data_IF_647446583525
#
_entry.id   IF_647446583525
#
_cell.length_a   1.000
_cell.length_b   1.000
_cell.length_c   1.000
_cell.angle_alpha   90.00
_cell.angle_beta   90.00
_cell.angle_gamma   90.00
#
_symmetry.space_group_name_H-M   'P 1'
#
loop_
_entity.id
_entity.type
_entity.pdbx_description
1 polymer ?
2 non-polymer ?
3 water ?
#
# COMPACT_ATOMS: atom_id res chain seq x y z
N UNK A 3 -31.88 -4.76 -15.05
CA UNK A 3 -31.79 -5.57 -13.80
C UNK A 3 -30.51 -5.26 -12.97
N UNK A 5 -27.45 -3.89 -10.79
CA UNK A 5 -27.17 -2.76 -9.92
C UNK A 5 -25.96 -1.95 -10.42
N UNK A 6 -25.92 -0.66 -10.11
CA UNK A 6 -24.82 0.17 -10.55
C UNK A 6 -24.55 1.23 -9.48
N UNK A 7 -23.40 1.88 -9.54
CA UNK A 7 -23.16 3.01 -8.67
C UNK A 7 -24.19 4.07 -9.04
N UNK A 8 -24.38 5.04 -8.17
CA UNK A 8 -25.15 6.22 -8.57
C UNK A 8 -24.24 7.43 -8.60
N UNK A 9 -24.41 8.22 -9.65
CA UNK A 9 -23.54 9.36 -9.90
C UNK A 9 -24.41 10.60 -9.73
N UNK A 10 -24.04 11.50 -8.82
CA UNK A 10 -24.80 12.76 -8.64
C UNK A 10 -23.84 13.94 -8.76
N UNK A 11 -24.38 15.10 -9.11
CA UNK A 11 -23.63 16.31 -9.19
C UNK A 11 -24.07 17.20 -8.06
N UNK A 12 -23.16 17.49 -7.15
CA UNK A 12 -23.48 18.23 -5.96
C UNK A 12 -22.40 19.28 -5.77
N UNK A 13 -22.77 20.54 -5.82
CA UNK A 13 -21.82 21.63 -5.55
C UNK A 13 -20.52 21.52 -6.39
N UNK A 14 -20.65 21.21 -7.67
CA UNK A 14 -19.52 21.15 -8.61
C UNK A 14 -18.61 19.97 -8.40
N UNK A 15 -19.10 18.99 -7.67
CA UNK A 15 -18.39 17.78 -7.41
C UNK A 15 -19.24 16.63 -7.96
N UNK A 16 -18.58 15.67 -8.61
CA UNK A 16 -19.24 14.48 -9.09
C UNK A 16 -19.13 13.49 -7.95
N UNK A 17 -20.27 13.08 -7.44
CA UNK A 17 -20.29 12.26 -6.26
C UNK A 17 -20.64 10.87 -6.72
N UNK A 18 -19.82 9.89 -6.36
CA UNK A 18 -20.10 8.47 -6.64
C UNK A 18 -20.55 7.78 -5.34
N UNK A 19 -21.72 7.16 -5.36
CA UNK A 19 -22.26 6.48 -4.19
C UNK A 19 -22.67 5.06 -4.56
N UNK A 20 -22.83 4.24 -3.54
CA UNK A 20 -23.11 2.81 -3.69
C UNK A 20 -24.44 2.38 -3.10
N UNK A 21 -25.27 1.69 -3.89
CA UNK A 21 -26.47 1.03 -3.35
C UNK A 21 -26.16 -0.07 -2.36
N UNK A 22 -27.07 -0.30 -1.42
CA UNK A 22 -26.97 -1.38 -0.42
C UNK A 22 -26.51 -2.75 -0.94
N UNK A 23 -26.90 -3.12 -2.16
CA UNK A 23 -26.43 -4.39 -2.72
C UNK A 23 -24.88 -4.51 -2.87
N UNK A 24 -24.17 -3.38 -2.84
CA UNK A 24 -22.71 -3.37 -2.92
C UNK A 24 -21.99 -3.28 -1.56
N UNK A 25 -22.41 -4.01 -0.53
CA UNK A 25 -21.72 -4.03 0.75
C UNK A 25 -20.26 -4.45 0.59
N UNK A 26 -20.04 -5.43 -0.27
CA UNK A 26 -18.73 -6.02 -0.49
C UNK A 26 -18.32 -5.92 -1.95
N UNK A 27 -17.28 -5.12 -2.21
CA UNK A 27 -16.79 -4.90 -3.56
C UNK A 27 -15.62 -5.86 -3.92
N UNK A 28 -15.95 -6.95 -4.59
CA UNK A 28 -14.96 -7.85 -5.14
C UNK A 28 -14.81 -7.60 -6.64
N UNK A 29 -14.05 -8.48 -7.29
CA UNK A 29 -13.79 -8.38 -8.71
C UNK A 29 -15.06 -8.31 -9.55
N UNK A 30 -16.08 -9.08 -9.20
CA UNK A 30 -17.34 -9.10 -9.93
C UNK A 30 -18.08 -7.80 -9.87
N UNK A 31 -18.18 -7.21 -8.67
CA UNK A 31 -18.82 -5.92 -8.51
C UNK A 31 -18.04 -4.81 -9.19
N UNK A 32 -16.71 -4.91 -9.15
CA UNK A 32 -15.88 -3.88 -9.75
C UNK A 32 -16.12 -3.87 -11.26
N UNK A 33 -16.25 -5.05 -11.89
CA UNK A 33 -16.56 -5.10 -13.33
C UNK A 33 -17.89 -4.50 -13.63
N UNK A 34 -18.85 -4.67 -12.72
CA UNK A 34 -20.21 -4.16 -12.96
C UNK A 34 -20.23 -2.66 -13.01
N UNK A 35 -19.40 -1.99 -12.24
CA UNK A 35 -19.51 -0.55 -12.04
C UNK A 35 -18.46 0.25 -12.81
N UNK A 36 -17.50 -0.44 -13.43
CA UNK A 36 -16.30 0.21 -13.99
C UNK A 36 -16.66 1.21 -15.05
N UNK A 37 -17.56 0.81 -15.92
CA UNK A 37 -17.99 1.63 -17.03
C UNK A 37 -18.70 2.94 -16.64
N UNK A 38 -19.66 2.87 -15.75
CA UNK A 38 -20.31 4.07 -15.25
C UNK A 38 -19.31 4.94 -14.48
N UNK A 39 -18.47 4.31 -13.66
CA UNK A 39 -17.49 5.03 -12.90
C UNK A 39 -16.52 5.83 -13.78
N UNK A 40 -15.92 5.13 -14.76
CA UNK A 40 -14.93 5.78 -15.61
C UNK A 40 -15.58 6.84 -16.49
N UNK A 41 -16.81 6.62 -16.93
CA UNK A 41 -17.47 7.65 -17.76
C UNK A 41 -17.78 8.91 -16.92
N UNK A 42 -17.97 8.76 -15.61
CA UNK A 42 -18.18 9.89 -14.72
C UNK A 42 -16.90 10.71 -14.44
N UNK A 44 -15.19 12.56 -16.51
CA UNK A 44 -14.93 13.63 -17.46
C UNK A 44 -15.53 14.95 -16.91
N UNK A 45 -15.54 16.03 -17.63
CA UNK A 45 -16.00 17.27 -16.99
C UNK A 45 -15.02 18.38 -17.21
N UNK A 46 -15.51 19.61 -17.19
CA UNK A 46 -14.66 20.78 -17.32
C UNK A 46 -13.69 20.82 -16.17
N UNK A 47 -12.43 21.13 -16.52
CA UNK A 47 -11.36 21.51 -15.58
C UNK A 47 -11.79 22.66 -14.65
N UNK A 48 -11.48 22.58 -13.35
CA UNK A 48 -10.91 21.48 -12.57
C UNK A 48 -12.00 20.45 -12.21
N UNK A 49 -11.69 19.18 -12.36
CA UNK A 49 -12.63 18.13 -12.01
C UNK A 49 -12.45 17.76 -10.56
N UNK A 50 -13.56 17.64 -9.88
CA UNK A 50 -13.59 17.29 -8.49
C UNK A 50 -14.52 16.09 -8.35
N UNK A 51 -14.01 15.03 -7.70
CA UNK A 51 -14.68 13.76 -7.58
C UNK A 51 -14.62 13.30 -6.10
N UNK A 52 -15.74 12.78 -5.60
CA UNK A 52 -15.84 12.32 -4.25
C UNK A 52 -16.38 10.93 -4.30
N UNK A 53 -15.70 9.98 -3.67
CA UNK A 53 -16.19 8.61 -3.63
C UNK A 53 -16.81 8.46 -2.25
N UNK A 54 -18.12 8.38 -2.22
CA UNK A 54 -18.82 8.28 -0.96
C UNK A 54 -19.07 6.80 -0.64
N UNK A 55 -18.32 6.32 0.34
CA UNK A 55 -18.27 4.89 0.63
C UNK A 55 -19.23 4.46 1.71
N UNK A 56 -20.24 5.28 2.02
CA UNK A 56 -21.16 4.94 3.09
C UNK A 56 -21.90 3.65 2.72
N UNK A 57 -21.98 2.72 3.63
CA UNK A 57 -22.66 1.44 3.39
C UNK A 57 -21.73 0.35 2.86
N UNK A 58 -20.59 0.73 2.28
CA UNK A 58 -19.64 -0.22 1.77
C UNK A 58 -18.87 -0.80 2.95
N UNK A 59 -18.88 -2.12 3.11
CA UNK A 59 -18.21 -2.75 4.25
C UNK A 59 -16.87 -3.42 3.93
N UNK A 60 -16.66 -3.76 2.66
CA UNK A 60 -15.43 -4.42 2.25
C UNK A 60 -15.00 -4.06 0.85
N UNK A 61 -13.70 -3.84 0.70
CA UNK A 61 -13.04 -3.87 -0.61
C UNK A 61 -11.57 -4.21 -0.47
N UNK A 62 -10.93 -4.49 -1.62
CA UNK A 62 -9.52 -4.85 -1.69
C UNK A 62 -8.88 -4.32 -2.95
N UNK A 63 -8.00 -5.13 -3.55
CA UNK A 63 -7.17 -4.64 -4.63
C UNK A 63 -7.96 -4.27 -5.87
N UNK A 64 -9.01 -5.04 -6.20
CA UNK A 64 -9.72 -4.79 -7.46
C UNK A 64 -10.37 -3.42 -7.43
N UNK A 65 -10.98 -3.08 -6.31
CA UNK A 65 -11.64 -1.80 -6.20
C UNK A 65 -10.64 -0.67 -6.08
N UNK A 66 -9.56 -0.85 -5.35
CA UNK A 66 -8.56 0.20 -5.25
C UNK A 66 -7.98 0.47 -6.64
N UNK A 67 -7.75 -0.59 -7.39
CA UNK A 67 -7.29 -0.48 -8.77
C UNK A 67 -8.25 0.36 -9.64
N UNK A 68 -9.55 0.09 -9.53
CA UNK A 68 -10.52 0.94 -10.27
C UNK A 68 -10.40 2.40 -9.88
N UNK A 69 -10.36 2.68 -8.57
CA UNK A 69 -10.28 4.05 -8.08
C UNK A 69 -9.04 4.78 -8.67
N UNK A 70 -7.94 4.05 -8.80
CA UNK A 70 -6.67 4.58 -9.32
C UNK A 70 -6.87 4.93 -10.80
N UNK A 71 -7.64 4.12 -11.52
CA UNK A 71 -7.95 4.43 -12.92
C UNK A 71 -8.73 5.71 -13.05
N UNK A 72 -9.68 5.91 -12.15
CA UNK A 72 -10.48 7.13 -12.11
C UNK A 72 -9.57 8.29 -11.78
N UNK A 73 -8.79 8.13 -10.74
CA UNK A 73 -7.91 9.21 -10.31
C UNK A 73 -6.93 9.65 -11.41
N UNK A 74 -6.36 8.68 -12.17
CA UNK A 74 -5.41 9.01 -13.24
C UNK A 74 -6.06 9.86 -14.35
N UNK A 75 -7.35 9.65 -14.54
CA UNK A 75 -8.08 10.43 -15.52
C UNK A 75 -8.26 11.87 -15.09
N UNK A 76 -8.38 12.13 -13.80
CA UNK A 76 -8.56 13.51 -13.39
C UNK A 76 -7.31 14.20 -12.81
N UNK A 77 -6.27 13.44 -12.46
CA UNK A 77 -5.14 13.99 -11.70
C UNK A 77 -4.32 15.05 -12.41
N UNK A 78 -4.33 15.16 -13.73
CA UNK A 78 -3.52 16.24 -14.29
C UNK A 78 -4.14 17.66 -14.23
N UNK A 79 -5.39 17.78 -13.77
CA UNK A 79 -5.96 19.11 -13.56
C UNK A 79 -5.26 19.77 -12.37
N UNK A 80 -4.79 21.00 -12.52
CA UNK A 80 -4.05 21.63 -11.42
C UNK A 80 -4.84 21.75 -10.12
N UNK A 81 -6.13 22.06 -10.22
CA UNK A 81 -6.95 22.11 -9.00
C UNK A 81 -7.96 20.97 -8.94
N UNK A 82 -7.69 19.89 -9.65
CA UNK A 82 -8.49 18.66 -9.58
C UNK A 82 -8.45 18.10 -8.17
N UNK A 83 -9.42 17.28 -7.79
CA UNK A 83 -9.43 16.68 -6.46
C UNK A 83 -10.14 15.38 -6.56
N UNK A 84 -9.54 14.35 -6.00
CA UNK A 84 -10.14 13.03 -5.95
C UNK A 84 -10.15 12.66 -4.47
N UNK A 85 -11.33 12.62 -3.87
CA UNK A 85 -11.51 12.53 -2.41
C UNK A 85 -12.40 11.32 -2.05
N UNK A 86 -12.25 10.86 -0.82
CA UNK A 86 -13.13 9.84 -0.28
C UNK A 86 -13.89 10.40 0.92
N UNK A 87 -15.03 9.79 1.24
CA UNK A 87 -15.72 10.07 2.50
C UNK A 87 -16.49 8.86 2.98
N UNK A 88 -16.85 8.90 4.26
CA UNK A 88 -17.71 7.90 4.87
C UNK A 88 -17.13 6.48 4.75
N UNK A 89 -15.83 6.40 4.98
CA UNK A 89 -15.09 5.12 4.82
C UNK A 89 -15.21 4.41 6.15
N UNK A 90 -15.73 3.18 6.14
CA UNK A 90 -15.89 2.45 7.41
C UNK A 90 -14.53 2.18 8.05
N UNK A 91 -14.47 1.97 9.37
CA UNK A 91 -13.19 1.70 10.00
C UNK A 91 -12.41 0.53 9.40
N UNK A 92 -13.11 -0.54 9.01
CA UNK A 92 -12.42 -1.61 8.38
C UNK A 92 -11.83 -1.18 7.03
N UNK A 93 -12.57 -0.43 6.22
CA UNK A 93 -12.10 -0.06 4.93
C UNK A 93 -10.88 0.86 5.06
N UNK A 94 -10.82 1.64 6.14
CA UNK A 94 -9.66 2.44 6.44
C UNK A 94 -8.44 1.52 6.71
N UNK A 95 -8.65 0.39 7.36
CA UNK A 95 -7.56 -0.56 7.65
C UNK A 95 -7.00 -1.15 6.36
N UNK A 96 -7.89 -1.33 5.38
CA UNK A 96 -7.49 -1.85 4.10
C UNK A 96 -6.78 -0.74 3.33
N UNK A 97 -7.33 0.47 3.33
CA UNK A 97 -6.63 1.60 2.73
C UNK A 97 -5.23 1.84 3.29
N UNK A 98 -5.05 1.57 4.56
CA UNK A 98 -3.75 1.74 5.20
C UNK A 98 -2.66 0.80 4.61
N UNK A 99 -3.06 -0.23 3.87
CA UNK A 99 -2.11 -1.17 3.20
C UNK A 99 -1.49 -0.50 1.99
N UNK A 100 -2.25 0.41 1.36
CA UNK A 100 -1.79 1.07 0.14
C UNK A 100 -1.34 2.46 0.45
N UNK A 101 -0.54 3.03 -0.43
CA UNK A 101 -0.01 4.34 -0.12
C UNK A 101 -0.70 5.39 -0.97
N UNK A 102 -1.40 4.98 -2.02
CA UNK A 102 -1.97 5.94 -2.97
C UNK A 102 -3.02 6.93 -2.34
N UNK A 103 -3.77 6.46 -1.35
CA UNK A 103 -4.78 7.32 -0.75
C UNK A 103 -4.20 8.47 0.05
N UNK A 104 -2.88 8.48 0.25
CA UNK A 104 -2.23 9.64 0.82
C UNK A 104 -2.37 10.84 -0.07
N UNK A 105 -2.73 10.65 -1.34
CA UNK A 105 -3.02 11.79 -2.21
C UNK A 105 -4.52 12.01 -2.40
N UNK A 106 -5.37 11.23 -1.74
CA UNK A 106 -6.82 11.43 -1.82
C UNK A 106 -7.30 11.96 -0.45
N UNK A 107 -7.70 13.22 -0.37
CA UNK A 107 -8.18 13.69 0.94
C UNK A 107 -9.37 12.86 1.35
N UNK A 108 -9.40 12.46 2.62
CA UNK A 108 -10.52 11.72 3.16
C UNK A 108 -11.26 12.53 4.26
N UNK A 109 -12.59 12.47 4.22
CA UNK A 109 -13.48 13.24 5.11
C UNK A 109 -14.53 12.32 5.76
N UNK A 110 -15.04 12.70 6.91
CA UNK A 110 -15.87 11.74 7.65
C UNK A 110 -17.25 11.61 7.06
N UNK A 111 -17.77 12.67 6.44
CA UNK A 111 -19.10 12.66 5.84
C UNK A 111 -19.06 13.42 4.51
N UNK A 112 -20.05 13.18 3.69
CA UNK A 112 -20.21 13.90 2.43
C UNK A 112 -20.30 15.40 2.62
N UNK A 113 -21.11 15.84 3.58
CA UNK A 113 -21.30 17.27 3.87
C UNK A 113 -19.95 17.93 4.16
N UNK A 114 -19.13 17.30 5.00
CA UNK A 114 -17.80 17.83 5.28
C UNK A 114 -16.93 17.85 4.04
N UNK A 115 -17.01 16.79 3.26
CA UNK A 115 -16.18 16.70 2.06
C UNK A 115 -16.54 17.82 1.08
N UNK A 116 -17.84 17.98 0.82
CA UNK A 116 -18.32 19.02 -0.08
C UNK A 116 -17.95 20.45 0.32
N UNK A 117 -18.07 20.79 1.60
CA UNK A 117 -17.65 22.06 2.14
C UNK A 117 -16.15 22.31 1.97
N UNK A 118 -15.34 21.29 2.27
CA UNK A 118 -13.89 21.40 2.12
C UNK A 118 -13.53 21.54 0.64
N UNK A 120 -15.14 23.08 -1.82
CA UNK A 120 -15.83 24.20 -2.52
C UNK A 120 -15.02 24.83 -3.65
N UNK B 5 26.74 5.93 8.58
CA UNK B 5 26.40 5.94 7.12
C UNK B 5 25.09 6.67 6.88
N UNK B 6 25.05 7.52 5.86
CA UNK B 6 23.90 8.38 5.59
C UNK B 6 23.73 8.61 4.08
N UNK B 7 22.57 9.15 3.70
CA UNK B 7 22.36 9.57 2.34
C UNK B 7 23.35 10.69 1.99
N UNK B 8 23.66 10.76 0.71
CA UNK B 8 24.47 11.84 0.17
C UNK B 8 23.54 12.83 -0.51
N UNK B 9 23.65 14.10 -0.14
CA UNK B 9 22.82 15.15 -0.69
C UNK B 9 23.71 16.11 -1.47
N UNK B 10 23.42 16.24 -2.77
CA UNK B 10 24.20 17.11 -3.66
C UNK B 10 23.23 18.02 -4.40
N UNK B 11 23.79 19.09 -4.95
CA UNK B 11 23.02 20.09 -5.69
C UNK B 11 23.48 20.09 -7.14
N UNK B 12 22.63 19.60 -8.04
CA UNK B 12 22.97 19.49 -9.45
C UNK B 12 21.94 20.08 -10.39
N UNK B 13 22.40 21.06 -11.17
CA UNK B 13 21.56 21.69 -12.18
C UNK B 13 20.26 22.14 -11.51
N UNK B 14 20.43 22.72 -10.33
CA UNK B 14 19.33 23.30 -9.56
C UNK B 14 18.45 22.26 -8.90
N UNK B 15 18.87 21.01 -8.88
CA UNK B 15 18.05 19.95 -8.29
C UNK B 15 18.77 19.44 -7.06
N UNK B 16 18.03 19.25 -5.98
CA UNK B 16 18.58 18.59 -4.80
C UNK B 16 18.55 17.11 -5.06
N UNK B 17 19.74 16.49 -5.12
CA UNK B 17 19.83 15.05 -5.45
C UNK B 17 20.15 14.23 -4.23
N UNK B 18 19.32 13.22 -3.98
CA UNK B 18 19.51 12.31 -2.85
C UNK B 18 20.05 11.00 -3.43
N UNK B 19 21.20 10.59 -2.96
CA UNK B 19 21.85 9.33 -3.36
C UNK B 19 22.13 8.45 -2.16
N UNK B 20 22.38 7.19 -2.44
CA UNK B 20 22.57 6.16 -1.41
C UNK B 20 23.91 5.48 -1.56
N UNK B 21 24.73 5.51 -0.51
CA UNK B 21 25.98 4.75 -0.50
C UNK B 21 25.73 3.27 -0.66
N UNK B 22 26.76 2.58 -1.12
CA UNK B 22 26.71 1.13 -1.40
C UNK B 22 26.08 0.31 -0.28
N UNK B 23 26.34 0.69 0.97
CA UNK B 23 25.83 -0.09 2.11
C UNK B 23 24.31 -0.13 2.19
N UNK B 24 23.61 0.80 1.54
CA UNK B 24 22.16 0.76 1.53
C UNK B 24 21.60 -0.07 0.39
N UNK B 25 22.26 -1.16 0.01
CA UNK B 25 21.63 -2.10 -0.92
C UNK B 25 20.19 -2.38 -0.54
N UNK B 26 19.93 -2.53 0.76
CA UNK B 26 18.58 -2.78 1.24
C UNK B 26 18.12 -1.70 2.22
N UNK B 27 17.03 -0.99 1.88
CA UNK B 27 16.43 0.02 2.76
C UNK B 27 15.25 -0.53 3.54
N UNK B 28 15.55 -1.05 4.71
CA UNK B 28 14.51 -1.56 5.59
C UNK B 28 14.20 -0.49 6.62
N UNK B 29 13.33 -0.81 7.56
CA UNK B 29 12.91 0.15 8.59
C UNK B 29 14.12 0.74 9.33
N UNK B 30 15.13 -0.09 9.61
CA UNK B 30 16.33 0.36 10.27
C UNK B 30 17.06 1.46 9.48
N UNK B 31 17.35 1.18 8.22
CA UNK B 31 18.03 2.16 7.37
C UNK B 31 17.18 3.39 7.17
N UNK B 32 15.88 3.19 7.00
CA UNK B 32 14.97 4.30 6.84
C UNK B 32 15.05 5.23 8.06
N UNK B 33 15.13 4.67 9.26
CA UNK B 33 15.29 5.50 10.46
C UNK B 33 16.63 6.27 10.49
N UNK B 34 17.73 5.64 10.09
CA UNK B 34 19.03 6.33 10.05
C UNK B 34 19.02 7.58 9.14
N UNK B 35 18.36 7.50 7.98
CA UNK B 35 18.44 8.58 6.99
C UNK B 35 17.32 9.62 7.10
N UNK B 36 16.29 9.32 7.90
CA UNK B 36 15.05 10.12 7.90
C UNK B 36 15.26 11.62 8.12
N UNK B 37 16.07 11.97 9.11
CA UNK B 37 16.22 13.37 9.46
C UNK B 37 17.03 14.15 8.39
N UNK B 38 18.11 13.56 7.87
CA UNK B 38 18.86 14.18 6.76
C UNK B 38 17.98 14.34 5.50
N UNK B 39 17.19 13.32 5.21
CA UNK B 39 16.28 13.34 4.08
C UNK B 39 15.32 14.50 4.21
N UNK B 40 14.67 14.61 5.38
CA UNK B 40 13.66 15.64 5.59
C UNK B 40 14.33 17.01 5.66
N UNK B 41 15.52 17.10 6.22
CA UNK B 41 16.28 18.36 6.20
C UNK B 41 16.56 18.75 4.77
N UNK B 42 16.72 17.77 3.86
CA UNK B 42 17.02 18.10 2.47
C UNK B 42 15.81 18.70 1.75
N UNK B 44 13.97 21.20 2.56
CA UNK B 44 13.70 22.62 2.91
C UNK B 44 14.36 23.67 2.01
N UNK B 45 14.84 23.30 0.83
CA UNK B 45 15.59 24.24 -0.04
C UNK B 45 14.87 25.52 -0.53
N UNK B 46 15.58 26.33 -1.32
CA UNK B 46 14.98 27.48 -2.01
C UNK B 46 13.94 27.04 -3.05
N UNK B 47 12.95 27.91 -3.29
CA UNK B 47 11.83 27.63 -4.20
C UNK B 47 12.04 28.14 -5.64
N UNK B 48 11.47 27.43 -6.64
CA UNK B 48 10.73 26.14 -6.46
C UNK B 48 11.68 24.98 -6.16
N UNK B 49 11.24 24.09 -5.30
CA UNK B 49 12.09 23.02 -4.86
C UNK B 49 11.99 21.88 -5.85
N UNK B 50 13.14 21.45 -6.31
CA UNK B 50 13.24 20.32 -7.20
C UNK B 50 14.10 19.28 -6.51
N UNK B 51 13.56 18.07 -6.42
CA UNK B 51 14.18 17.00 -5.67
C UNK B 51 14.20 15.73 -6.52
N UNK B 52 15.37 15.12 -6.58
CA UNK B 52 15.55 13.87 -7.28
C UNK B 52 16.10 12.82 -6.33
N UNK B 53 15.40 11.70 -6.24
CA UNK B 53 15.83 10.54 -5.47
C UNK B 53 16.49 9.56 -6.44
N UNK B 54 17.82 9.57 -6.43
CA UNK B 54 18.62 8.68 -7.24
C UNK B 54 18.81 7.34 -6.52
N UNK B 55 18.04 6.33 -6.94
CA UNK B 55 18.04 5.04 -6.27
C UNK B 55 19.02 4.04 -6.89
N UNK B 56 20.05 4.54 -7.57
CA UNK B 56 21.06 3.63 -8.10
C UNK B 56 21.78 2.87 -6.98
N UNK B 57 21.86 1.55 -7.15
CA UNK B 57 22.48 0.67 -6.16
C UNK B 57 21.51 0.13 -5.12
N UNK B 58 20.28 0.66 -5.03
CA UNK B 58 19.31 0.15 -4.05
C UNK B 58 18.54 -0.97 -4.72
N UNK B 59 18.54 -2.13 -4.10
CA UNK B 59 17.91 -3.31 -4.70
C UNK B 59 16.62 -3.68 -4.01
N UNK B 60 16.41 -3.21 -2.78
CA UNK B 60 15.19 -3.50 -2.03
C UNK B 60 14.76 -2.31 -1.17
N UNK B 61 13.47 -2.07 -1.14
CA UNK B 61 12.88 -1.28 -0.08
C UNK B 61 11.43 -1.70 0.03
N UNK B 62 10.75 -1.22 1.06
CA UNK B 62 9.34 -1.48 1.23
C UNK B 62 8.55 -0.32 1.80
N UNK B 63 7.61 -0.68 2.66
CA UNK B 63 6.63 0.28 3.09
C UNK B 63 7.19 1.50 3.85
N UNK B 64 8.18 1.31 4.71
CA UNK B 64 8.62 2.43 5.51
C UNK B 64 9.41 3.44 4.67
N UNK B 65 10.17 2.98 3.67
CA UNK B 65 10.82 3.92 2.78
C UNK B 65 9.80 4.69 1.96
N UNK B 66 8.75 4.01 1.49
CA UNK B 66 7.71 4.70 0.73
C UNK B 66 7.08 5.79 1.59
N UNK B 67 6.79 5.46 2.84
CA UNK B 67 6.24 6.45 3.77
C UNK B 67 7.15 7.65 3.88
N UNK B 68 8.46 7.45 4.02
CA UNK B 68 9.39 8.58 4.03
C UNK B 68 9.31 9.41 2.73
N UNK B 69 9.34 8.75 1.58
CA UNK B 69 9.24 9.43 0.32
C UNK B 69 7.95 10.27 0.23
N UNK B 70 6.84 9.69 0.68
CA UNK B 70 5.56 10.40 0.61
C UNK B 70 5.60 11.68 1.45
N UNK B 71 6.24 11.66 2.62
CA UNK B 71 6.38 12.85 3.46
C UNK B 71 7.11 13.97 2.73
N UNK B 72 8.29 13.62 2.20
CA UNK B 72 9.12 14.54 1.44
C UNK B 72 8.37 15.09 0.27
N UNK B 73 7.67 14.21 -0.44
CA UNK B 73 6.85 14.64 -1.54
C UNK B 73 5.80 15.67 -1.08
N UNK B 74 5.18 15.43 0.07
CA UNK B 74 4.18 16.35 0.61
C UNK B 74 4.77 17.71 0.97
N UNK B 75 6.02 17.76 1.44
CA UNK B 75 6.65 19.05 1.67
C UNK B 75 6.96 19.81 0.37
N UNK B 76 7.33 19.09 -0.69
CA UNK B 76 7.70 19.72 -1.96
C UNK B 76 6.45 20.19 -2.72
N UNK B 77 5.40 19.38 -2.71
CA UNK B 77 4.25 19.61 -3.60
C UNK B 77 3.51 20.88 -3.24
N UNK B 78 3.74 21.40 -2.05
CA UNK B 78 3.25 22.72 -1.68
C UNK B 78 3.71 23.83 -2.66
N UNK B 79 4.71 23.55 -3.51
CA UNK B 79 5.37 24.60 -4.30
C UNK B 79 4.74 24.96 -5.63
N UNK B 80 3.83 24.12 -6.14
CA UNK B 80 3.17 24.40 -7.42
C UNK B 80 4.15 24.16 -8.55
N UNK B 81 5.23 24.95 -8.61
CA UNK B 81 6.30 24.72 -9.59
C UNK B 81 7.32 23.62 -9.18
N UNK B 82 7.12 23.02 -8.01
CA UNK B 82 8.10 22.05 -7.49
C UNK B 82 8.03 20.70 -8.17
N UNK B 83 9.13 19.97 -8.16
CA UNK B 83 9.15 18.62 -8.71
C UNK B 83 9.84 17.67 -7.77
N UNK B 84 9.22 16.52 -7.58
CA UNK B 84 9.78 15.42 -6.82
C UNK B 84 9.82 14.25 -7.77
N UNK B 85 11.01 13.72 -8.01
CA UNK B 85 11.19 12.66 -9.03
C UNK B 85 12.11 11.59 -8.52
N UNK B 86 12.07 10.42 -9.17
CA UNK B 86 12.92 9.27 -8.87
C UNK B 86 13.70 8.93 -10.12
N UNK B 87 14.87 8.32 -9.98
CA UNK B 87 15.53 7.71 -11.11
C UNK B 87 16.28 6.50 -10.68
N UNK B 88 16.69 5.72 -11.65
CA UNK B 88 17.53 4.56 -11.48
C UNK B 88 16.96 3.57 -10.49
N UNK B 89 15.66 3.31 -10.62
CA UNK B 89 15.01 2.43 -9.70
C UNK B 89 15.09 1.00 -10.24
N UNK B 90 15.46 0.06 -9.41
CA UNK B 90 15.62 -1.32 -9.84
C UNK B 90 14.29 -1.99 -10.18
N UNK B 91 14.33 -3.05 -10.99
CA UNK B 91 13.10 -3.73 -11.37
C UNK B 91 12.22 -4.19 -10.23
N UNK B 92 12.81 -4.77 -9.19
CA UNK B 92 12.04 -5.12 -7.97
C UNK B 92 11.33 -3.91 -7.35
N UNK B 93 12.10 -2.84 -7.18
CA UNK B 93 11.60 -1.60 -6.60
C UNK B 93 10.51 -0.91 -7.43
N UNK B 94 10.65 -0.92 -8.74
CA UNK B 94 9.55 -0.48 -9.59
C UNK B 94 8.24 -1.25 -9.31
N UNK B 95 8.33 -2.57 -9.14
CA UNK B 95 7.15 -3.35 -8.85
C UNK B 95 6.48 -2.92 -7.55
N UNK B 96 7.28 -2.71 -6.50
CA UNK B 96 6.75 -2.25 -5.24
C UNK B 96 5.96 -0.94 -5.47
N UNK B 97 6.59 0.01 -6.14
CA UNK B 97 5.92 1.26 -6.44
C UNK B 97 4.62 1.09 -7.28
N UNK B 98 4.60 0.15 -8.21
CA UNK B 98 3.44 -0.05 -9.04
C UNK B 98 2.32 -0.76 -8.31
N UNK B 99 2.68 -1.75 -7.48
CA UNK B 99 1.67 -2.51 -6.78
C UNK B 99 0.93 -1.62 -5.79
N UNK B 100 1.61 -0.65 -5.17
CA UNK B 100 0.91 0.23 -4.23
C UNK B 100 0.37 1.48 -4.92
N UNK B 101 0.54 1.54 -6.23
CA UNK B 101 0.09 2.65 -7.10
C UNK B 101 0.79 3.95 -6.90
N UNK B 102 1.89 3.97 -6.22
CA UNK B 102 2.56 5.25 -5.96
C UNK B 102 3.50 5.72 -7.12
N UNK B 103 3.76 4.81 -8.08
CA UNK B 103 4.63 5.09 -9.21
C UNK B 103 4.21 6.28 -10.09
N UNK B 104 2.91 6.45 -10.38
CA UNK B 104 2.44 7.54 -11.27
C UNK B 104 2.20 8.84 -10.48
N UNK B 105 2.40 8.81 -9.17
CA UNK B 105 2.35 10.05 -8.41
C UNK B 105 3.50 11.02 -8.76
N UNK B 106 4.70 10.45 -8.89
CA UNK B 106 5.98 11.10 -9.21
C UNK B 106 6.49 10.73 -10.63
N UNK B 107 7.22 11.64 -11.31
CA UNK B 107 8.00 11.24 -12.49
C UNK B 107 9.08 10.27 -12.13
N UNK B 108 9.30 9.24 -12.94
CA UNK B 108 10.41 8.35 -12.72
C UNK B 108 11.23 8.22 -13.99
N UNK B 109 12.55 8.41 -13.90
CA UNK B 109 13.39 8.44 -15.08
C UNK B 109 14.32 7.23 -15.01
N UNK B 110 14.86 6.81 -16.16
CA UNK B 110 15.84 5.70 -16.16
C UNK B 110 17.18 6.09 -15.57
N UNK B 111 17.71 7.27 -15.91
CA UNK B 111 19.02 7.72 -15.43
C UNK B 111 18.98 9.13 -14.84
N UNK B 112 20.01 9.47 -14.09
CA UNK B 112 20.10 10.78 -13.50
C UNK B 112 20.20 11.92 -14.51
N UNK B 113 21.02 11.76 -15.54
CA UNK B 113 21.19 12.83 -16.51
C UNK B 113 19.86 13.09 -17.25
N UNK B 114 19.16 12.03 -17.60
CA UNK B 114 17.81 12.15 -18.17
C UNK B 114 16.90 13.00 -17.27
N UNK B 115 16.89 12.66 -15.99
CA UNK B 115 16.08 13.38 -14.99
C UNK B 115 16.47 14.85 -14.86
N UNK B 116 17.76 15.13 -14.74
CA UNK B 116 18.19 16.50 -14.47
C UNK B 116 17.82 17.39 -15.65
N UNK B 117 17.98 16.87 -16.86
CA UNK B 117 17.57 17.59 -18.05
C UNK B 117 16.03 17.74 -18.13
N UNK B 118 15.28 16.63 -17.98
CA UNK B 118 13.80 16.63 -18.00
C UNK B 118 13.25 17.68 -17.03
N UNK B 120 14.50 20.40 -16.06
CA UNK B 120 14.68 21.80 -16.51
C UNK B 120 13.58 22.30 -17.46
N UNK B 121 12.55 21.49 -17.76
CA UNK B 121 11.53 21.96 -18.71
C UNK B 121 10.53 22.92 -18.04
N UNK C 5 -8.69 -15.41 24.55
CA UNK C 5 -8.47 -16.18 23.28
C UNK C 5 -7.14 -15.81 22.62
N UNK C 6 -6.45 -16.83 22.11
CA UNK C 6 -5.16 -16.63 21.52
C UNK C 6 -5.03 -17.55 20.30
N UNK C 7 -4.03 -17.27 19.48
CA UNK C 7 -3.68 -18.18 18.39
C UNK C 7 -3.20 -19.47 19.00
N UNK C 8 -3.23 -20.53 18.21
CA UNK C 8 -2.81 -21.88 18.60
C UNK C 8 -1.53 -22.17 17.84
N UNK C 9 -0.46 -22.48 18.54
CA UNK C 9 0.80 -22.77 17.93
C UNK C 9 1.09 -24.23 18.10
N UNK C 10 1.35 -24.91 17.00
CA UNK C 10 1.71 -26.32 17.06
C UNK C 10 2.97 -26.61 16.22
N UNK C 11 3.56 -27.77 16.46
CA UNK C 11 4.79 -28.19 15.78
C UNK C 11 4.48 -29.48 15.07
N UNK C 12 4.35 -29.40 13.75
CA UNK C 12 3.93 -30.51 12.90
C UNK C 12 4.94 -30.68 11.79
N UNK C 13 5.62 -31.83 11.74
CA UNK C 13 6.47 -32.18 10.59
C UNK C 13 7.63 -31.16 10.38
N UNK C 14 8.31 -30.76 11.47
CA UNK C 14 9.40 -29.79 11.40
C UNK C 14 8.91 -28.34 11.18
N UNK C 15 7.60 -28.15 11.16
CA UNK C 15 7.00 -26.84 10.81
C UNK C 15 6.23 -26.30 12.02
N UNK C 16 6.46 -25.03 12.33
CA UNK C 16 5.68 -24.32 13.33
C UNK C 16 4.43 -23.79 12.65
N UNK C 17 3.28 -24.30 13.06
CA UNK C 17 2.00 -23.95 12.49
C UNK C 17 1.25 -22.99 13.39
N UNK C 18 0.81 -21.87 12.83
CA UNK C 18 -0.01 -20.87 13.54
C UNK C 18 -1.43 -21.00 13.05
N UNK C 19 -2.38 -21.27 13.94
CA UNK C 19 -3.81 -21.41 13.58
C UNK C 19 -4.65 -20.44 14.40
N UNK C 20 -5.86 -20.16 13.91
CA UNK C 20 -6.75 -19.15 14.51
C UNK C 20 -8.05 -19.78 14.99
N UNK C 21 -8.40 -19.59 16.25
CA UNK C 21 -9.75 -20.00 16.66
C UNK C 21 -10.85 -19.22 15.92
N UNK C 22 -12.07 -19.76 15.93
CA UNK C 22 -13.22 -19.17 15.19
C UNK C 22 -13.50 -17.73 15.59
N UNK C 23 -13.30 -17.41 16.87
CA UNK C 23 -13.47 -16.02 17.36
C UNK C 23 -12.69 -14.95 16.53
N UNK C 24 -11.57 -15.35 15.90
CA UNK C 24 -10.75 -14.42 15.12
C UNK C 24 -11.15 -14.32 13.63
N UNK C 25 -12.43 -14.44 13.33
CA UNK C 25 -12.88 -14.26 11.96
C UNK C 25 -12.44 -12.92 11.36
N UNK C 26 -12.41 -11.88 12.19
CA UNK C 26 -12.02 -10.56 11.78
C UNK C 26 -10.83 -10.17 12.62
N UNK C 27 -9.75 -9.74 11.99
CA UNK C 27 -8.54 -9.39 12.68
C UNK C 27 -8.24 -7.92 12.53
N UNK C 28 -8.67 -7.16 13.53
CA UNK C 28 -8.47 -5.72 13.56
C UNK C 28 -7.37 -5.46 14.57
N UNK C 29 -7.09 -4.18 14.82
CA UNK C 29 -5.96 -3.79 15.64
C UNK C 29 -5.97 -4.47 17.03
N UNK C 30 -7.16 -4.53 17.61
CA UNK C 30 -7.38 -5.17 18.92
C UNK C 30 -6.94 -6.62 18.92
N UNK C 31 -7.37 -7.37 17.91
CA UNK C 31 -7.02 -8.78 17.80
C UNK C 31 -5.55 -8.95 17.55
N UNK C 32 -4.97 -8.05 16.79
CA UNK C 32 -3.57 -8.19 16.47
C UNK C 32 -2.74 -7.98 17.75
N UNK C 33 -3.11 -7.01 18.57
CA UNK C 33 -2.49 -6.87 19.87
C UNK C 33 -2.79 -8.04 20.83
N UNK C 34 -3.99 -8.62 20.84
CA UNK C 34 -4.26 -9.82 21.64
C UNK C 34 -3.23 -10.98 21.33
N UNK C 35 -2.88 -11.15 20.06
CA UNK C 35 -2.10 -12.31 19.61
C UNK C 35 -0.59 -12.04 19.35
N UNK C 36 -0.15 -10.79 19.35
CA UNK C 36 1.20 -10.43 18.90
C UNK C 36 2.26 -11.17 19.71
N UNK C 37 2.08 -11.27 21.01
CA UNK C 37 3.10 -11.86 21.88
C UNK C 37 3.27 -13.36 21.59
N UNK C 38 2.17 -14.10 21.53
CA UNK C 38 2.27 -15.52 21.21
C UNK C 38 2.74 -15.76 19.75
N UNK C 39 2.26 -14.93 18.83
CA UNK C 39 2.75 -14.99 17.44
C UNK C 39 4.28 -14.76 17.33
N UNK C 40 4.78 -13.68 17.91
CA UNK C 40 6.18 -13.37 17.74
C UNK C 40 7.07 -14.43 18.47
N UNK C 41 6.60 -14.97 19.59
CA UNK C 41 7.33 -16.04 20.30
C UNK C 41 7.51 -17.29 19.41
N UNK C 42 6.54 -17.56 18.54
CA UNK C 42 6.60 -18.69 17.64
C UNK C 42 7.61 -18.51 16.53
N UNK C 44 10.73 -17.86 17.04
CA UNK C 44 12.05 -17.92 17.69
C UNK C 44 12.71 -19.34 17.79
N UNK C 45 12.29 -20.33 17.01
CA UNK C 45 12.92 -21.66 17.16
C UNK C 45 14.30 -21.97 16.51
N UNK C 46 14.64 -23.26 16.47
CA UNK C 46 15.86 -23.72 15.84
C UNK C 46 15.86 -23.43 14.34
N UNK C 47 17.02 -23.05 13.82
CA UNK C 47 17.18 -22.60 12.45
C UNK C 47 17.61 -23.77 11.57
N UNK C 48 17.18 -23.79 10.29
CA UNK C 48 16.32 -22.83 9.59
C UNK C 48 14.89 -22.92 10.06
N UNK C 49 14.24 -21.78 10.31
CA UNK C 49 12.89 -21.79 10.81
C UNK C 49 11.89 -21.88 9.66
N UNK C 50 10.95 -22.80 9.80
CA UNK C 50 9.86 -22.96 8.88
C UNK C 50 8.56 -22.67 9.64
N UNK C 51 7.80 -21.73 9.10
CA UNK C 51 6.56 -21.27 9.70
C UNK C 51 5.40 -21.31 8.67
N UNK C 52 4.26 -21.85 9.12
CA UNK C 52 3.04 -21.91 8.32
C UNK C 52 1.92 -21.18 9.04
N UNK C 53 1.33 -20.19 8.36
CA UNK C 53 0.24 -19.41 8.90
C UNK C 53 -1.01 -19.96 8.25
N UNK C 54 -1.74 -20.75 9.03
CA UNK C 54 -2.92 -21.38 8.54
C UNK C 54 -4.11 -20.47 8.82
N UNK C 55 -4.67 -19.86 7.78
CA UNK C 55 -5.61 -18.78 7.92
C UNK C 55 -7.03 -19.28 7.77
N UNK C 56 -7.24 -20.58 7.94
CA UNK C 56 -8.60 -21.10 7.85
C UNK C 56 -9.47 -20.44 8.90
N UNK C 57 -10.65 -19.97 8.49
CA UNK C 57 -11.58 -19.32 9.41
C UNK C 57 -11.40 -17.80 9.44
N UNK C 58 -10.24 -17.30 9.03
CA UNK C 58 -10.01 -15.86 9.03
C UNK C 58 -10.60 -15.27 7.74
N UNK C 59 -11.50 -14.30 7.91
CA UNK C 59 -12.19 -13.71 6.77
C UNK C 59 -11.84 -12.25 6.46
N UNK C 60 -11.42 -11.49 7.44
CA UNK C 60 -11.07 -10.11 7.17
C UNK C 60 -9.82 -9.75 8.00
N UNK C 61 -8.86 -9.06 7.37
CA UNK C 61 -7.84 -8.30 8.10
C UNK C 61 -7.37 -7.12 7.28
N UNK C 62 -6.58 -6.24 7.88
CA UNK C 62 -6.02 -5.10 7.14
C UNK C 62 -4.56 -4.88 7.47
N UNK C 63 -4.14 -3.60 7.48
CA UNK C 63 -2.72 -3.28 7.69
C UNK C 63 -2.18 -3.80 9.01
N UNK C 64 -2.99 -3.79 10.06
CA UNK C 64 -2.48 -4.20 11.38
C UNK C 64 -1.94 -5.62 11.32
N UNK C 65 -2.72 -6.53 10.74
CA UNK C 65 -2.32 -7.94 10.68
C UNK C 65 -1.20 -8.18 9.71
N UNK C 66 -1.28 -7.53 8.55
CA UNK C 66 -0.20 -7.61 7.60
C UNK C 66 1.10 -7.13 8.25
N UNK C 67 1.05 -6.06 9.03
CA UNK C 67 2.28 -5.58 9.67
C UNK C 67 2.84 -6.60 10.68
N UNK C 68 1.96 -7.31 11.40
CA UNK C 68 2.37 -8.38 12.31
C UNK C 68 3.03 -9.52 11.53
N UNK C 69 2.37 -10.01 10.48
CA UNK C 69 3.00 -11.02 9.64
C UNK C 69 4.38 -10.57 9.17
N UNK C 70 4.52 -9.34 8.69
CA UNK C 70 5.78 -8.86 8.11
C UNK C 70 6.85 -8.86 9.21
N UNK C 71 6.44 -8.46 10.39
CA UNK C 71 7.33 -8.43 11.52
C UNK C 71 7.88 -9.83 11.88
N UNK C 72 7.00 -10.83 11.87
CA UNK C 72 7.36 -12.21 12.11
C UNK C 72 8.25 -12.71 10.99
N UNK C 73 7.86 -12.44 9.76
CA UNK C 73 8.66 -12.80 8.62
C UNK C 73 10.09 -12.21 8.69
N UNK C 74 10.25 -10.98 9.14
CA UNK C 74 11.60 -10.40 9.24
C UNK C 74 12.50 -11.09 10.26
N UNK C 75 11.91 -11.70 11.28
CA UNK C 75 12.65 -12.62 12.15
C UNK C 75 13.13 -13.91 11.49
N UNK C 76 12.27 -14.58 10.76
CA UNK C 76 12.52 -15.84 10.03
C UNK C 76 13.49 -15.64 8.86
N UNK C 77 13.42 -14.50 8.20
CA UNK C 77 14.14 -14.35 6.96
C UNK C 77 15.65 -14.19 7.10
N UNK C 78 16.18 -14.02 8.30
CA UNK C 78 17.63 -14.22 8.55
C UNK C 78 18.07 -15.56 7.98
N UNK C 79 17.24 -16.58 8.17
CA UNK C 79 17.59 -17.92 7.79
C UNK C 79 17.50 -18.09 6.28
N UNK C 80 18.63 -18.16 5.62
CA UNK C 80 18.69 -18.47 4.19
C UNK C 80 17.71 -19.55 3.71
N UNK C 81 17.59 -20.65 4.47
CA UNK C 81 16.69 -21.75 4.12
C UNK C 81 15.38 -21.72 4.91
N UNK C 82 15.05 -20.56 5.46
CA UNK C 82 13.81 -20.39 6.22
C UNK C 82 12.62 -20.28 5.29
N UNK C 83 11.43 -20.57 5.80
CA UNK C 83 10.22 -20.52 5.03
C UNK C 83 9.13 -19.90 5.88
N UNK C 84 8.40 -18.95 5.29
CA UNK C 84 7.23 -18.34 5.92
C UNK C 84 6.10 -18.48 4.88
N UNK C 85 5.17 -19.40 5.13
CA UNK C 85 4.13 -19.74 4.16
C UNK C 85 2.74 -19.50 4.72
N UNK C 86 1.78 -19.32 3.82
CA UNK C 86 0.36 -19.16 4.12
C UNK C 86 -0.42 -20.32 3.51
N UNK C 87 -1.46 -20.78 4.19
CA UNK C 87 -2.42 -21.69 3.57
C UNK C 87 -3.85 -21.31 3.98
N UNK C 88 -4.81 -21.88 3.27
CA UNK C 88 -6.23 -21.66 3.48
C UNK C 88 -6.60 -20.19 3.55
N UNK C 89 -6.09 -19.41 2.60
CA UNK C 89 -6.36 -17.98 2.56
C UNK C 89 -7.71 -17.75 1.86
N UNK C 90 -8.68 -17.13 2.52
CA UNK C 90 -9.97 -16.93 1.90
C UNK C 90 -9.89 -15.88 0.78
N UNK C 91 -10.88 -15.88 -0.12
CA UNK C 91 -10.85 -14.93 -1.22
C UNK C 91 -10.83 -13.46 -0.75
N UNK C 92 -11.48 -13.15 0.38
CA UNK C 92 -11.42 -11.80 0.93
C UNK C 92 -9.99 -11.44 1.37
N UNK C 93 -9.32 -12.41 1.98
CA UNK C 93 -7.98 -12.20 2.42
C UNK C 93 -7.04 -12.03 1.26
N UNK C 94 -7.25 -12.82 0.19
CA UNK C 94 -6.45 -12.67 -1.04
C UNK C 94 -6.61 -11.24 -1.59
N UNK C 95 -7.85 -10.73 -1.60
CA UNK C 95 -8.09 -9.40 -2.12
C UNK C 95 -7.38 -8.34 -1.31
N UNK C 96 -7.27 -8.53 -0.01
CA UNK C 96 -6.51 -7.61 0.83
C UNK C 96 -4.99 -7.77 0.61
N UNK C 97 -4.49 -8.99 0.63
CA UNK C 97 -3.04 -9.21 0.43
C UNK C 97 -2.52 -8.69 -0.90
N UNK C 98 -3.38 -8.70 -1.93
CA UNK C 98 -3.01 -8.20 -3.22
C UNK C 98 -2.74 -6.70 -3.25
N UNK C 99 -3.15 -5.98 -2.19
CA UNK C 99 -2.96 -4.54 -2.14
C UNK C 99 -1.48 -4.21 -1.91
N UNK C 100 -0.75 -5.16 -1.34
CA UNK C 100 0.67 -4.99 -1.13
C UNK C 100 1.51 -6.05 -1.84
N UNK C 101 2.74 -5.63 -2.16
CA UNK C 101 3.69 -6.52 -2.85
C UNK C 101 4.45 -7.42 -1.87
N UNK C 102 4.46 -7.09 -0.58
CA UNK C 102 5.38 -7.72 0.37
C UNK C 102 5.13 -9.23 0.53
N UNK C 103 3.87 -9.66 0.47
CA UNK C 103 3.55 -11.08 0.71
C UNK C 103 3.89 -12.05 -0.46
N UNK C 104 4.29 -11.54 -1.62
CA UNK C 104 4.58 -12.44 -2.77
C UNK C 104 5.61 -13.52 -2.50
N UNK C 105 6.58 -13.24 -1.63
CA UNK C 105 7.63 -14.20 -1.30
C UNK C 105 7.24 -15.18 -0.18
N UNK C 106 5.98 -15.20 0.20
CA UNK C 106 5.50 -16.22 1.10
C UNK C 106 4.79 -17.27 0.24
N UNK C 107 5.31 -18.51 0.22
CA UNK C 107 4.55 -19.46 -0.58
C UNK C 107 3.11 -19.65 -0.08
N UNK C 108 2.23 -19.93 -1.03
CA UNK C 108 0.80 -20.18 -0.81
C UNK C 108 0.43 -21.61 -1.02
N UNK C 109 -0.36 -22.18 -0.15
CA UNK C 109 -0.86 -23.51 -0.36
C UNK C 109 -2.34 -23.45 -0.13
N UNK C 110 -3.06 -24.38 -0.75
CA UNK C 110 -4.51 -24.37 -0.67
C UNK C 110 -4.97 -24.80 0.73
N UNK C 111 -4.33 -25.84 1.27
CA UNK C 111 -4.70 -26.44 2.56
C UNK C 111 -3.47 -26.74 3.41
N UNK C 112 -3.71 -27.05 4.69
CA UNK C 112 -2.61 -27.34 5.57
C UNK C 112 -1.92 -28.66 5.19
N UNK C 113 -2.71 -29.66 4.81
CA UNK C 113 -2.18 -30.96 4.40
C UNK C 113 -1.19 -30.78 3.23
N UNK C 114 -1.59 -29.99 2.25
CA UNK C 114 -0.75 -29.70 1.09
C UNK C 114 0.53 -28.93 1.49
N UNK C 115 0.39 -27.90 2.28
CA UNK C 115 1.56 -27.16 2.79
C UNK C 115 2.60 -28.05 3.50
N UNK C 116 2.12 -28.90 4.40
CA UNK C 116 3.03 -29.69 5.24
C UNK C 116 3.81 -30.71 4.40
N UNK C 117 3.18 -31.29 3.38
CA UNK C 117 3.87 -32.18 2.45
C UNK C 117 4.88 -31.38 1.62
N UNK C 118 4.47 -30.22 1.13
CA UNK C 118 5.34 -29.41 0.29
C UNK C 118 6.56 -29.00 1.07
N UNK C 120 7.99 -30.41 3.70
CA UNK C 120 8.77 -31.47 4.35
C UNK C 120 10.20 -31.37 3.86
N UNK C 121 11.15 -31.60 4.77
CA UNK C 121 12.59 -31.48 4.45
C UNK C 121 13.42 -32.40 5.33
#
# INVERSE_FOLDING_TARGET
SNAXADIRVTHEAQVTVISFPAVFQRLRETEVEQIASTFLAAXQGAQPRKVLIDLEGVEFFGSSFIELLVRGWKRIKEDQQGVFALCSVSPYCVEVLQVTHIDEVWPRYSTKQEALLAXAS
SNAXADIRVTHEAQVTVISFPAVFQRLRETEVEQIASTFLAAXQGAQPRKVLIDLEGVEFFGSSFIELLVRGWKRIKEDQQGVFALCSVSPYCVEVLQVTHIDEVWPRYSTKQEALLAXAS
SNAXADIRVTHEAQVTVISFPAVFQRLRETEVEQIASTFLAAXQGAQPRKVLIDLEGVEFFGSSFIELLVRGWKRIKEDQQGVFALCSVSPYCVEVLQVTHIDEVWPRYSTKQEALLAXAS
#
